data_IF_361598982471
#
_entry.id   IF_361598982471
#
_cell.length_a   1.000
_cell.length_b   1.000
_cell.length_c   1.000
_cell.angle_alpha   90.00
_cell.angle_beta   90.00
_cell.angle_gamma   90.00
#
_symmetry.space_group_name_H-M   'P 1'
#
loop_
_entity.id
_entity.type
_entity.pdbx_description
1 polymer ?
#
# COMPACT_ATOMS: atom_id res chain seq x y z
N UNK A 1 -15.44 -28.31 -2.17
CA UNK A 1 -14.41 -28.47 -1.90
C UNK A 1 -13.43 -28.69 -3.44
N UNK A 2 -12.43 -27.52 -3.43
CA UNK A 2 -11.98 -27.89 -4.68
C UNK A 2 -10.99 -29.21 -4.59
N UNK A 3 -10.92 -30.30 -5.29
CA UNK A 3 -9.94 -31.14 -5.29
C UNK A 3 -8.49 -30.12 -5.93
N UNK A 4 -7.68 -30.64 -4.52
CA UNK A 4 -6.57 -29.86 -5.02
C UNK A 4 -5.32 -30.94 -5.49
N UNK A 5 -5.64 -32.07 -5.93
CA UNK A 5 -5.39 -32.97 -7.27
C UNK A 5 -4.98 -32.55 -8.13
N UNK A 6 -5.16 -31.38 -8.93
CA UNK A 6 -5.18 -31.11 -10.13
C UNK A 6 -4.64 -29.57 -10.64
N UNK A 7 -3.25 -28.98 -9.47
CA UNK A 7 -3.11 -27.72 -9.51
C UNK A 7 -2.03 -28.03 -10.06
N UNK A 8 -1.14 -27.83 -11.35
CA UNK A 8 0.11 -27.36 -11.83
C UNK A 8 0.85 -26.16 -11.19
N UNK A 9 0.37 -25.40 -10.97
CA UNK A 9 1.11 -24.45 -9.76
C UNK A 9 0.32 -23.88 -9.14
N UNK A 10 0.98 -22.98 -7.91
CA UNK A 10 0.18 -21.47 -7.25
C UNK A 10 1.34 -20.29 -7.42
N UNK A 11 0.67 -19.33 -7.65
CA UNK A 11 0.90 -17.80 -7.61
C UNK A 11 0.70 -17.06 -6.26
N UNK A 12 1.84 -17.11 -5.92
CA UNK A 12 1.35 -16.51 -4.77
C UNK A 12 1.83 -14.37 -4.67
N UNK A 13 0.85 -13.81 -4.50
CA UNK A 13 0.55 -12.45 -5.06
C UNK A 13 -0.31 -11.54 -4.16
N UNK A 14 -0.16 -10.51 -3.80
CA UNK A 14 -0.83 -9.16 -3.25
C UNK A 14 -1.99 -8.86 -4.06
N UNK A 15 -2.98 -8.60 -3.37
CA UNK A 15 -4.56 -8.41 -3.33
C UNK A 15 -4.65 -7.34 -3.76
N UNK A 16 -5.14 -6.35 -4.32
CA UNK A 16 -5.42 -4.79 -5.07
C UNK A 16 -6.37 -4.76 -3.99
N UNK A 17 -6.48 -3.06 -3.72
CA UNK A 17 -7.43 -2.47 -3.38
C UNK A 17 -8.83 -2.92 -3.17
N UNK A 18 -9.19 -3.19 -4.75
CA UNK A 18 -10.49 -3.54 -5.44
C UNK A 18 -10.73 -4.55 -4.83
N UNK A 19 -9.89 -5.90 -5.23
CA UNK A 19 -9.92 -7.11 -4.16
C UNK A 19 -10.30 -7.26 -3.24
N UNK A 20 -9.57 -6.43 -2.33
CA UNK A 20 -9.85 -6.62 -0.91
C UNK A 20 -11.63 -6.24 -0.54
N UNK A 21 -11.82 -5.28 -1.63
CA UNK A 21 -13.15 -4.41 -1.17
C UNK A 21 -14.42 -5.90 -1.30
N UNK A 22 -14.20 -6.33 -2.87
CA UNK A 22 -14.84 -7.50 -3.14
C UNK A 22 -14.72 -8.64 -2.48
N UNK A 23 -13.92 -8.54 -1.47
CA UNK A 23 -14.10 -9.78 -0.50
C UNK A 23 -14.73 -9.61 0.76
N UNK A 24 -14.51 -8.25 0.64
CA UNK A 24 -15.11 -7.35 2.48
C UNK A 24 -16.18 -7.68 2.57
N UNK A 25 -17.04 -7.75 3.29
CA UNK A 25 -18.70 -7.91 4.03
C UNK A 25 -18.93 -6.67 4.78
N UNK A 26 -17.68 -5.88 4.94
CA UNK A 26 -18.42 -4.33 5.08
C UNK A 26 -17.12 -3.14 5.52
N UNK A 27 -16.92 -2.53 6.11
CA UNK A 27 -16.08 -1.28 6.76
C UNK A 27 -15.89 -1.73 8.43
N UNK A 28 -15.32 -1.49 8.39
CA UNK A 28 -14.58 -1.62 10.07
C UNK A 28 -13.76 0.22 10.65
N UNK A 29 -15.07 0.90 10.74
CA UNK A 29 -14.96 2.48 11.27
C UNK A 29 -14.25 2.64 12.58
N UNK A 30 -14.62 1.70 13.93
CA UNK A 30 -14.16 2.18 15.12
C UNK A 30 -13.23 0.56 15.15
N UNK A 31 -12.07 1.38 16.38
CA UNK A 31 -11.19 0.33 17.20
C UNK A 31 -11.89 -0.59 18.01
N UNK A 32 -13.00 -0.30 18.50
CA UNK A 32 -13.43 -1.10 19.58
C UNK A 32 -13.82 -2.72 19.23
N UNK A 33 -13.52 -3.49 20.39
CA UNK A 33 -13.85 -4.93 19.90
C UNK A 33 -14.85 -5.65 20.05
N UNK A 34 -15.19 -5.25 21.60
CA UNK A 34 -16.35 -6.11 22.73
C UNK A 34 -16.72 -4.51 23.84
N UNK A 35 -18.07 -4.74 23.83
CA UNK A 35 -18.57 -3.70 25.23
C UNK A 35 -18.02 -4.55 26.51
N UNK A 36 -17.21 -3.92 27.37
CA UNK A 36 -17.08 -4.69 28.88
C UNK A 36 -18.09 -4.83 29.68
N UNK A 37 -19.41 -4.48 29.26
CA UNK A 37 -20.20 -4.30 30.53
C UNK A 37 -21.21 -5.62 30.00
N UNK A 38 -21.58 -5.62 28.49
CA UNK A 38 -22.67 -6.75 28.18
C UNK A 38 -21.37 -7.65 27.32
N UNK A 39 -20.31 -7.56 27.12
CA UNK A 39 -19.62 -8.38 26.79
C UNK A 39 -19.89 -8.90 25.12
N UNK A 40 -20.70 -8.24 24.53
CA UNK A 40 -20.87 -8.69 23.09
C UNK A 40 -20.48 -7.30 22.19
N UNK A 41 -19.61 -7.65 20.78
CA UNK A 41 -19.57 -6.94 20.29
C UNK A 41 -19.90 -5.46 19.78
N UNK A 42 -18.76 -4.75 19.46
CA UNK A 42 -19.33 -3.32 19.30
C UNK A 42 -19.87 -3.60 18.31
N UNK A 43 -20.82 -2.23 17.63
CA UNK A 43 -21.11 -2.62 16.14
C UNK A 43 -20.37 -1.52 15.37
N UNK A 44 -19.63 -2.12 14.61
CA UNK A 44 -19.17 -1.28 13.47
C UNK A 44 -17.58 -1.39 13.77
N UNK A 45 -17.14 -2.02 14.61
CA UNK A 45 -16.23 -2.46 15.45
C UNK A 45 -15.42 -3.30 14.70
N UNK A 46 -14.07 -4.30 15.42
CA UNK A 46 -13.63 -5.26 14.58
C UNK A 46 -13.80 -6.55 14.87
N UNK A 47 -15.08 -6.61 16.01
CA UNK A 47 -15.84 -8.11 16.08
C UNK A 47 -17.09 -7.67 15.82
N UNK A 48 -17.45 -6.68 14.95
CA UNK A 48 -19.02 -6.67 14.66
C UNK A 48 -19.64 -7.39 13.48
N UNK A 49 -20.78 -8.06 14.52
CA UNK A 49 -21.30 -8.87 14.00
C UNK A 49 -22.22 -8.66 12.38
N UNK A 50 -22.67 -7.99 12.28
CA UNK A 50 -22.67 -7.20 11.18
C UNK A 50 -22.03 -7.72 10.30
N UNK A 51 -20.47 -7.85 10.16
CA UNK A 51 -19.65 -7.80 9.13
C UNK A 51 -19.01 -9.05 8.99
N UNK A 52 -18.58 -9.41 10.58
CA UNK A 52 -18.13 -11.31 10.38
C UNK A 52 -19.03 -12.08 10.83
N UNK A 53 -20.39 -11.75 10.59
CA UNK A 53 -21.29 -13.04 11.21
C UNK A 53 -21.68 -12.83 12.75
N UNK A 54 -22.87 -13.36 13.26
CA UNK A 54 -23.44 -13.70 14.56
C UNK A 54 -21.61 -14.32 15.60
N UNK A 55 -21.98 -14.44 17.05
CA UNK A 55 -21.37 -15.03 17.95
C UNK A 55 -21.79 -16.29 18.36
N UNK A 56 -22.86 -16.47 18.41
CA UNK A 56 -23.46 -17.81 18.72
C UNK A 56 -24.44 -18.52 17.08
N UNK A 57 -24.69 -19.10 16.96
CA UNK A 57 -24.74 -20.30 15.79
C UNK A 57 -26.87 -19.41 16.16
N UNK A 58 -27.10 -19.31 14.89
CA UNK A 58 -28.88 -18.42 14.51
C UNK A 58 -29.32 -17.91 15.71
N UNK A 59 -28.47 -16.70 16.38
CA UNK A 59 -28.95 -15.78 17.17
C UNK A 59 -28.12 -14.61 16.45
N UNK A 60 -29.00 -13.32 16.44
CA UNK A 60 -28.56 -11.85 16.09
C UNK A 60 -28.45 -11.26 17.45
N UNK A 61 -27.47 -10.56 17.57
CA UNK A 61 -26.79 -9.21 18.46
C UNK A 61 -28.08 -8.58 19.12
N UNK A 62 -29.18 -8.14 19.03
CA UNK A 62 -30.23 -7.55 19.57
C UNK A 62 -30.95 -8.74 20.55
N UNK A 63 -30.75 -10.39 19.48
CA UNK A 63 -31.83 -11.27 20.53
C UNK A 63 -33.09 -11.08 19.85
N UNK A 64 -33.39 -10.17 19.07
CA UNK A 64 -34.77 -10.84 18.18
C UNK A 64 -35.00 -12.24 17.78
N UNK A 65 -33.86 -13.04 16.99
CA UNK A 65 -34.05 -14.14 16.42
C UNK A 65 -33.00 -15.00 17.24
N UNK A 66 -33.53 -15.52 18.59
CA UNK A 66 -32.93 -16.40 19.73
C UNK A 66 -33.24 -17.28 19.78
N UNK A 67 -34.38 -17.85 19.21
CA UNK A 67 -34.71 -19.35 18.84
C UNK A 67 -35.47 -19.53 17.80
N UNK A 68 -34.53 -20.25 16.78
CA UNK A 68 -34.72 -20.23 14.96
C UNK A 68 -36.24 -20.72 15.03
N UNK A 69 -36.92 -20.86 14.35
CA UNK A 69 -37.91 -21.38 13.47
C UNK A 69 -37.09 -21.80 11.98
N UNK A 70 -37.39 -23.07 11.40
CA UNK A 70 -36.37 -23.34 10.29
C UNK A 70 -36.61 -21.92 9.11
N UNK A 71 -38.11 -21.60 8.93
CA UNK A 71 -38.02 -20.51 8.27
C UNK A 71 -36.93 -18.89 8.49
N UNK A 72 -36.68 -18.63 9.53
CA UNK A 72 -35.66 -17.78 9.78
C UNK A 72 -34.04 -17.78 9.65
N UNK A 73 -33.72 -19.10 9.00
CA UNK A 73 -32.16 -18.93 8.57
C UNK A 73 -31.62 -18.61 7.48
N UNK A 74 -30.80 -18.02 7.52
CA UNK A 74 -30.18 -16.93 6.28
C UNK A 74 -30.65 -15.66 6.14
N UNK A 75 -31.53 -15.13 7.46
CA UNK A 75 -32.13 -13.30 7.07
C UNK A 75 -31.14 -12.71 8.05
N UNK A 76 -31.27 -11.64 7.45
CA UNK A 76 -30.45 -10.36 7.75
C UNK A 76 -32.05 -9.83 8.90
N UNK A 77 -31.28 -9.96 10.08
CA UNK A 77 -32.22 -8.81 11.22
C UNK A 77 -32.30 -7.48 10.25
N UNK A 78 -33.62 -7.24 10.08
CA UNK A 78 -34.48 -6.02 10.23
C UNK A 78 -34.04 -5.03 11.35
N UNK A 79 -33.33 -5.22 12.60
CA UNK A 79 -33.55 -4.29 13.52
C UNK A 79 -31.90 -4.03 14.08
N UNK A 80 -30.55 -5.24 13.78
CA UNK A 80 -29.53 -5.34 14.14
C UNK A 80 -28.68 -5.50 12.79
N UNK A 81 -29.34 -5.89 12.04
CA UNK A 81 -28.70 -6.36 10.07
C UNK A 81 -27.58 -7.67 10.44
N UNK A 82 -27.37 -8.09 11.26
CA UNK A 82 -26.96 -9.15 11.57
C UNK A 82 -27.68 -10.85 11.03
N UNK A 83 -26.47 -11.07 10.15
CA UNK A 83 -27.36 -12.06 9.19
C UNK A 83 -27.04 -13.59 10.23
N UNK A 84 -28.73 -14.06 10.33
CA UNK A 84 -28.88 -15.34 10.95
C UNK A 84 -28.28 -16.42 10.46
N UNK A 85 -26.58 -16.61 10.86
CA UNK A 85 -26.72 -17.86 10.35
C UNK A 85 -25.26 -18.74 11.42
N UNK A 86 -24.60 -19.48 11.29
CA UNK A 86 -23.52 -20.23 11.83
C UNK A 86 -22.46 -19.02 12.10
N UNK A 87 -22.21 -19.38 13.38
CA UNK A 87 -20.54 -18.53 14.09
C UNK A 87 -19.47 -18.81 13.01
N UNK A 88 -19.47 -19.88 13.07
CA UNK A 88 -18.14 -20.33 11.69
C UNK A 88 -17.90 -19.77 10.89
N UNK A 89 -18.88 -19.18 10.35
CA UNK A 89 -18.93 -17.74 9.05
C UNK A 89 -17.95 -16.91 9.48
N UNK A 90 -17.59 -16.72 10.75
CA UNK A 90 -16.90 -15.47 11.55
C UNK A 90 -15.37 -16.17 11.16
N UNK A 91 -14.98 -16.94 10.70
CA UNK A 91 -13.32 -17.35 10.61
C UNK A 91 -13.39 -17.52 8.67
N UNK A 92 -14.25 -16.80 8.03
CA UNK A 92 -14.59 -17.32 7.05
C UNK A 92 -14.36 -15.73 6.29
N UNK A 93 -15.16 -14.89 6.64
CA UNK A 93 -15.64 -13.57 6.52
C UNK A 93 -14.20 -12.85 6.89
N UNK A 94 -14.15 -11.56 5.68
CA UNK A 94 -13.09 -10.55 5.61
C UNK A 94 -14.24 -8.92 5.72
N UNK A 95 -13.64 -8.41 6.23
CA UNK A 95 -13.85 -6.72 6.33
C UNK A 95 -12.66 -6.25 5.89
N UNK A 96 -12.75 -5.23 5.87
CA UNK A 96 -11.40 -3.97 5.48
C UNK A 96 -11.72 -2.73 6.25
N UNK A 97 -10.55 -2.01 6.54
CA UNK A 97 -10.60 -0.59 7.23
C UNK A 97 -10.08 0.00 5.91
N UNK A 98 -10.33 1.01 5.45
CA UNK A 98 -9.91 2.21 4.93
C UNK A 98 -9.18 3.41 5.40
N UNK A 99 -7.83 3.29 4.78
CA UNK A 99 -7.01 3.92 5.31
C UNK A 99 -7.48 5.53 5.17
N UNK A 100 -7.17 6.55 5.81
CA UNK A 100 -6.92 7.89 5.41
C UNK A 100 -6.02 8.41 4.51
N UNK A 101 -4.64 7.70 3.93
CA UNK A 101 -4.05 7.68 3.11
C UNK A 101 -2.95 6.43 3.03
N UNK A 102 -2.42 6.63 1.58
CA UNK A 102 -1.79 5.30 1.29
C UNK A 102 -0.62 5.00 2.00
N UNK A 103 -0.70 4.10 2.34
CA UNK A 103 0.96 3.51 3.05
C UNK A 103 1.50 2.33 1.94
N UNK A 104 2.80 2.64 2.13
CA UNK A 104 4.29 1.46 1.92
C UNK A 104 3.82 0.51 2.34
N UNK A 105 4.20 -0.89 1.23
CA UNK A 105 4.66 -2.15 1.90
C UNK A 105 5.92 -2.29 2.17
N UNK A 106 5.51 -2.85 3.51
CA UNK A 106 7.36 -3.35 4.02
C UNK A 106 8.08 -3.95 2.72
N UNK A 107 7.47 -5.03 2.30
CA UNK A 107 8.37 -6.22 1.69
C UNK A 107 9.11 -5.30 0.26
N UNK A 108 8.19 -3.86 -0.49
CA UNK A 108 9.28 -3.69 -1.33
C UNK A 108 9.77 -2.07 -1.30
N UNK A 109 9.76 -1.95 0.35
CA UNK A 109 10.38 -0.76 0.97
C UNK A 109 11.75 -1.44 1.46
N UNK A 110 11.74 -1.94 2.43
CA UNK A 110 12.48 -2.57 3.09
C UNK A 110 13.04 -4.05 3.03
N UNK A 111 13.00 -4.56 1.67
CA UNK A 111 13.42 -5.49 0.95
C UNK A 111 15.30 -5.24 0.52
N UNK A 112 15.72 -6.54 0.56
CA UNK A 112 17.17 -6.02 0.26
C UNK A 112 17.42 -7.18 -1.24
N UNK A 113 17.54 -6.32 -2.65
CA UNK A 113 17.53 -5.10 -2.05
C UNK A 113 16.35 -4.40 -2.53
N UNK A 114 16.40 -3.11 -2.35
CA UNK A 114 14.68 -2.27 -2.25
C UNK A 114 14.09 -2.12 -3.30
N UNK A 115 13.00 -2.61 -3.83
CA UNK A 115 12.78 -2.67 -5.02
C UNK A 115 12.31 -1.37 -5.50
N UNK A 116 11.52 -0.62 -4.24
CA UNK A 116 11.00 0.73 -4.81
C UNK A 116 12.35 1.92 -4.75
N UNK A 117 13.65 1.48 -4.17
CA UNK A 117 14.54 1.95 -4.51
C UNK A 117 14.96 1.93 -5.63
N UNK A 118 15.74 0.99 -6.03
CA UNK A 118 16.03 0.51 -7.61
C UNK A 118 14.93 1.34 -8.25
N UNK A 119 13.84 1.09 -8.39
CA UNK A 119 12.72 2.17 -9.87
C UNK A 119 12.94 3.19 -9.22
N UNK A 120 12.90 3.84 -8.84
CA UNK A 120 13.17 5.30 -8.22
C UNK A 120 14.68 5.62 -8.29
N UNK A 121 15.49 4.61 -8.72
CA UNK A 121 16.80 5.30 -8.67
C UNK A 121 17.71 5.85 -7.07
N UNK A 122 16.48 5.93 -5.89
CA UNK A 122 16.68 6.52 -4.81
C UNK A 122 16.86 5.69 -3.62
N UNK A 123 17.93 6.30 -2.55
CA UNK A 123 18.46 5.21 -1.51
C UNK A 123 17.30 4.58 -0.61
N UNK A 124 17.63 4.03 0.07
CA UNK A 124 16.62 3.25 0.92
C UNK A 124 16.50 4.46 2.22
N UNK A 125 17.64 4.45 2.54
CA UNK A 125 17.86 5.97 3.85
C UNK A 125 17.14 7.26 3.35
N UNK A 126 16.88 7.76 1.92
CA UNK A 126 16.61 8.93 1.33
C UNK A 126 14.60 8.80 1.54
N UNK A 127 14.40 7.10 0.97
CA UNK A 127 12.82 6.95 1.33
C UNK A 127 12.26 7.07 2.74
N UNK A 128 13.23 6.44 3.55
CA UNK A 128 12.83 6.12 4.59
C UNK A 128 12.59 7.85 5.30
N UNK A 129 13.49 8.70 5.15
CA UNK A 129 13.01 9.94 5.33
C UNK A 129 11.96 10.15 4.71
N UNK A 130 11.29 10.54 3.56
CA UNK A 130 9.92 10.44 2.69
C UNK A 130 8.99 10.20 3.20
N UNK A 131 9.14 8.47 3.69
CA UNK A 131 8.20 7.75 3.77
C UNK A 131 7.44 7.96 5.28
N UNK A 132 8.62 8.01 6.44
CA UNK A 132 8.02 8.16 7.84
C UNK A 132 7.84 10.10 8.41
N UNK A 133 7.82 10.83 7.23
CA UNK A 133 7.61 12.08 7.45
C UNK A 133 8.43 13.38 7.73
N UNK A 134 9.69 12.49 7.80
CA UNK A 134 11.08 13.62 8.33
C UNK A 134 11.56 14.48 6.99
N UNK A 135 11.29 14.61 5.87
CA UNK A 135 11.53 15.21 4.84
C UNK A 135 10.89 15.13 3.71
N UNK A 136 10.63 16.43 3.11
CA UNK A 136 9.72 16.06 1.48
C UNK A 136 11.11 16.15 0.74
N UNK A 137 10.25 15.39 -0.72
CA UNK A 137 10.76 14.95 -1.85
C UNK A 137 10.13 15.81 -2.90
N UNK A 138 10.93 16.39 -3.90
CA UNK A 138 10.80 17.41 -4.75
C UNK A 138 10.28 16.35 -6.05
N UNK A 139 8.41 16.44 -5.96
CA UNK A 139 8.13 16.21 -7.44
C UNK A 139 7.72 16.81 -8.13
N UNK A 140 8.21 18.01 -8.57
CA UNK A 140 8.05 18.90 -9.68
C UNK A 140 8.74 20.09 -9.13
N UNK A 141 10.20 20.15 -9.59
CA UNK A 141 10.52 21.63 -9.18
C UNK A 141 10.21 22.99 -9.93
N UNK A 142 9.55 23.08 -11.13
CA UNK A 142 9.21 24.52 -11.59
C UNK A 142 10.00 24.70 -12.32
N UNK A 143 10.30 25.52 -12.48
CA UNK A 143 11.43 26.57 -13.44
C UNK A 143 12.72 26.65 -12.22
N UNK A 144 13.59 25.13 -12.72
CA UNK A 144 14.60 25.35 -11.93
C UNK A 144 15.64 26.69 -11.66
N UNK A 145 15.64 27.36 -12.52
CA UNK A 145 16.65 28.37 -11.90
C UNK A 145 16.15 30.01 -11.08
N UNK A 146 14.87 29.33 -10.53
CA UNK A 146 14.10 30.31 -9.79
C UNK A 146 14.27 30.02 -8.63
N UNK A 147 13.95 28.13 -8.25
CA UNK A 147 13.18 27.76 -7.28
C UNK A 147 14.81 26.86 -6.76
N UNK A 148 16.08 27.23 -7.65
CA UNK A 148 16.77 26.13 -7.22
C UNK A 148 16.79 24.36 -6.93
N UNK A 149 16.02 23.67 -7.39
CA UNK A 149 16.02 22.94 -7.12
C UNK A 149 16.05 21.84 -8.09
N UNK A 150 16.22 20.44 -7.79
CA UNK A 150 16.33 19.28 -8.53
C UNK A 150 15.32 18.26 -8.46
N UNK A 151 14.60 17.44 -9.59
CA UNK A 151 13.71 16.20 -9.05
C UNK A 151 14.42 15.70 -8.38
N UNK A 152 13.16 15.12 -7.46
CA UNK A 152 13.83 14.41 -6.26
C UNK A 152 14.96 14.70 -5.28
N UNK A 153 15.04 15.92 -4.92
CA UNK A 153 15.57 16.34 -4.23
C UNK A 153 14.89 15.96 -2.67
N UNK A 154 15.89 15.94 -1.71
CA UNK A 154 15.08 16.25 -0.50
C UNK A 154 15.16 17.45 -0.11
N UNK A 155 14.47 17.64 0.83
CA UNK A 155 14.33 19.62 1.03
C UNK A 155 13.32 19.21 2.35
N UNK A 156 14.13 20.40 3.43
CA UNK A 156 13.63 20.05 4.93
C UNK A 156 12.42 21.35 4.58
N UNK A 157 11.61 21.21 5.76
CA UNK A 157 10.81 21.61 6.18
C UNK A 157 11.40 23.37 5.86
N UNK A 158 11.96 24.04 6.63
CA UNK A 158 12.75 25.16 6.80
C UNK A 158 12.89 25.80 5.38
N UNK A 159 13.88 24.47 4.25
CA UNK A 159 14.10 24.99 3.12
C UNK A 159 12.62 24.73 2.01
N UNK A 160 11.83 24.38 2.45
CA UNK A 160 10.39 24.28 1.73
C UNK A 160 10.11 25.52 1.41
N UNK A 161 9.53 26.51 2.69
CA UNK A 161 8.92 27.68 3.35
C UNK A 161 10.44 28.28 2.78
N UNK A 162 11.33 28.28 2.89
CA UNK A 162 12.15 29.60 2.26
C UNK A 162 11.94 29.44 0.88
N UNK A 163 11.81 28.48 -0.25
CA UNK A 163 11.98 28.67 -1.36
C UNK A 163 10.37 29.03 -1.79
N UNK A 164 9.39 28.55 -1.25
CA UNK A 164 8.25 29.07 -1.36
C UNK A 164 7.83 30.66 -1.17
N UNK A 165 8.68 31.34 -0.18
CA UNK A 165 8.30 32.37 0.09
C UNK A 165 8.93 33.55 -0.42
N UNK A 166 10.20 32.89 -1.56
CA UNK A 166 10.63 33.42 -2.70
C UNK A 166 10.45 33.27 -3.79
N UNK A 167 9.69 32.20 -4.26
CA UNK A 167 9.33 32.12 -5.52
C UNK A 167 7.71 32.29 -5.34
N UNK A 168 7.18 32.07 -4.49
CA UNK A 168 5.99 32.23 -4.86
C UNK A 168 4.97 30.61 -4.74
N UNK A 169 3.92 30.97 -3.95
CA UNK A 169 2.97 29.59 -3.99
C UNK A 169 3.16 29.12 -5.21
N UNK A 170 2.96 27.66 -5.09
CA UNK A 170 2.67 26.48 -6.45
C UNK A 170 3.88 27.03 -7.29
N UNK A 171 4.82 27.41 -7.31
CA UNK A 171 6.04 27.51 -8.24
C UNK A 171 7.13 25.99 -8.25
N UNK A 172 6.62 25.38 -7.39
CA UNK A 172 7.21 24.33 -7.43
C UNK A 172 6.52 23.12 -6.83
N UNK A 173 6.54 21.81 -6.63
CA UNK A 173 5.62 20.81 -5.95
C UNK A 173 6.29 19.82 -5.43
N UNK A 174 6.48 19.35 -4.08
CA UNK A 174 6.89 18.60 -3.16
C UNK A 174 5.82 18.15 -2.16
N UNK A 175 5.97 16.92 -1.54
CA UNK A 175 5.39 15.70 -1.32
C UNK A 175 6.11 15.42 0.30
N UNK A 176 5.34 14.92 0.94
CA UNK A 176 5.81 13.48 2.17
C UNK A 176 4.82 12.38 1.64
N UNK A 177 5.36 11.11 2.62
CA UNK A 177 4.66 10.00 3.02
C UNK A 177 4.84 9.35 1.75
N UNK A 178 3.86 8.25 1.97
CA UNK A 178 3.83 6.85 0.99
C UNK A 178 2.94 7.57 -0.11
N UNK A 179 2.20 8.96 -0.28
CA UNK A 179 1.39 9.36 -1.52
C UNK A 179 2.39 10.14 -2.61
N UNK A 180 3.52 10.67 -1.82
CA UNK A 180 4.48 11.22 -2.86
C UNK A 180 5.49 9.86 -3.41
N UNK A 181 5.52 9.22 -2.77
CA UNK A 181 6.09 7.85 -3.59
C UNK A 181 5.48 7.30 -4.79
N UNK A 182 4.05 6.90 -4.29
CA UNK A 182 3.31 6.53 -5.15
C UNK A 182 3.03 7.09 -6.91
N UNK A 183 3.06 8.86 -6.40
CA UNK A 183 3.04 9.36 -7.14
C UNK A 183 4.44 9.79 -8.23
N UNK A 184 5.33 9.20 -7.74
CA UNK A 184 6.54 9.06 -7.94
C UNK A 184 6.26 7.84 -9.32
N UNK A 185 6.30 6.57 -8.49
CA UNK A 185 5.74 5.37 -9.29
C UNK A 185 5.04 5.20 -10.54
N UNK A 186 3.88 5.92 -10.26
CA UNK A 186 3.18 6.20 -11.20
C UNK A 186 3.61 6.84 -12.35
N UNK A 187 4.09 7.85 -11.96
CA UNK A 187 5.24 8.64 -13.41
C UNK A 187 6.08 7.82 -13.88
N UNK A 188 6.32 6.75 -13.65
CA UNK A 188 7.53 5.55 -14.57
C UNK A 188 7.01 5.25 -15.67
N UNK A 189 7.77 5.08 -16.56
CA UNK A 189 7.45 4.38 -18.10
C UNK A 189 8.25 3.67 -17.85
N UNK A 190 8.18 1.97 -17.50
CA UNK A 190 8.90 0.77 -17.22
C UNK A 190 9.82 0.46 -18.29
N UNK A 191 8.67 0.59 -19.80
CA UNK A 191 9.68 0.32 -21.33
C UNK A 191 10.41 1.44 -21.35
N UNK A 192 10.49 2.68 -21.37
CA UNK A 192 11.10 3.67 -21.44
C UNK A 192 12.57 3.77 -20.41
N UNK A 193 12.01 3.13 -19.28
CA UNK A 193 13.43 2.79 -18.19
C UNK A 193 13.82 1.92 -18.55
N UNK A 194 13.63 0.61 -18.94
CA UNK A 194 13.94 -0.71 -19.36
C UNK A 194 15.23 -0.58 -20.74
N UNK A 195 14.62 0.18 -21.50
CA UNK A 195 15.50 0.71 -22.80
C UNK A 195 16.95 1.76 -22.42
N UNK A 196 16.67 2.48 -21.30
CA UNK A 196 17.55 3.70 -20.94
C UNK A 196 18.48 2.85 -20.06
N UNK A 197 17.76 2.04 -19.53
CA UNK A 197 19.26 1.05 -18.99
C UNK A 197 19.88 -0.20 -19.64
N UNK A 198 19.11 -0.59 -21.01
CA UNK A 198 19.91 -1.10 -21.61
C UNK A 198 20.88 -0.63 -22.44
N UNK A 199 21.00 1.35 -22.46
CA UNK A 199 21.92 1.60 -23.38
C UNK A 199 22.92 1.87 -22.22
N UNK A 200 22.41 2.34 -21.20
CA UNK A 200 23.51 2.93 -20.16
C UNK A 200 25.10 1.56 -19.96
N UNK A 201 24.28 0.77 -19.72
CA UNK A 201 24.67 -0.91 -19.20
C UNK A 201 25.56 -1.00 -20.79
N UNK A 202 25.56 -0.77 -21.79
CA UNK A 202 26.32 -1.12 -22.81
C UNK A 202 27.74 0.19 -23.08
N UNK A 203 27.23 1.46 -22.90
CA UNK A 203 28.21 2.64 -22.88
C UNK A 203 28.71 1.90 -21.75
N UNK A 204 28.34 2.06 -20.22
CA UNK A 204 29.44 1.65 -19.25
C UNK A 204 30.29 0.22 -19.68
N UNK A 205 29.90 -0.50 -20.15
CA UNK A 205 30.47 -1.77 -20.21
C UNK A 205 32.09 -1.47 -21.20
N UNK A 206 31.66 -0.10 -22.60
CA UNK A 206 33.08 -0.24 -23.51
C UNK A 206 33.91 1.14 -22.49
N UNK A 207 33.08 1.64 -21.29
CA UNK A 207 34.09 2.52 -20.55
C UNK A 207 35.00 1.24 -19.09
N UNK A 208 34.31 0.50 -19.03
CA UNK A 208 34.81 -0.48 -18.02
C UNK A 208 36.40 -0.66 -18.03
N UNK A 209 36.66 -0.63 -19.13
CA UNK A 209 38.10 -1.25 -19.99
C UNK A 209 39.37 -0.19 -19.14
N UNK A 210 38.65 0.61 -18.37
CA UNK A 210 39.67 1.99 -17.82
C UNK A 210 39.67 1.93 -16.88
N UNK A 211 38.34 1.83 -16.01
CA UNK A 211 38.48 1.92 -14.20
C UNK A 211 37.35 1.43 -13.63
N UNK A 212 38.17 0.68 -12.50
CA UNK A 212 37.18 0.28 -11.64
C UNK A 212 36.12 0.57 -11.10
N UNK A 213 35.50 1.65 -10.96
CA UNK A 213 34.91 2.45 -10.50
C UNK A 213 33.28 2.47 -11.77
N UNK A 214 33.66 2.33 -12.61
CA UNK A 214 32.55 2.01 -13.31
C UNK A 214 32.13 0.38 -13.82
N UNK A 215 32.71 -0.26 -12.91
CA UNK A 215 32.48 -1.97 -12.95
C UNK A 215 30.74 -1.69 -12.11
N UNK A 216 31.26 -0.94 -10.89
CA UNK A 216 30.32 -1.09 -9.68
C UNK A 216 29.18 -0.29 -10.22
N UNK A 217 28.84 1.06 -11.05
CA UNK A 217 28.13 1.43 -11.45
C UNK A 217 27.67 0.12 -12.44
N UNK A 218 28.02 -0.38 -13.55
CA UNK A 218 27.51 -1.15 -14.80
C UNK A 218 26.50 -2.45 -13.36
N UNK A 219 26.88 -2.79 -12.28
CA UNK A 219 26.90 -4.09 -11.91
C UNK A 219 25.54 -3.25 -10.89
N UNK A 220 25.68 -1.97 -10.41
CA UNK A 220 23.86 -1.43 -10.09
C UNK A 220 22.92 -1.14 -11.43
N UNK A 221 23.49 -1.02 -12.53
CA UNK A 221 22.59 -0.74 -13.62
C UNK A 221 22.08 -1.97 -14.34
N UNK A 222 22.33 -2.92 -13.93
CA UNK A 222 22.60 -4.62 -14.07
C UNK A 222 20.85 -4.92 -13.13
N UNK A 223 21.50 -4.79 -12.03
CA UNK A 223 20.37 -5.21 -11.15
C UNK A 223 18.96 -4.49 -10.68
N UNK A 224 19.27 -3.28 -11.35
CA UNK A 224 18.22 -1.95 -11.50
C UNK A 224 17.45 -2.77 -12.50
N UNK A 225 18.09 -2.97 -13.53
CA UNK A 225 17.33 -3.85 -14.75
C UNK A 225 16.95 -4.95 -14.34
N UNK A 226 17.09 -6.19 -13.64
CA UNK A 226 16.50 -7.05 -13.45
C UNK A 226 15.31 -6.82 -13.02
N UNK A 227 14.98 -5.70 -11.89
CA UNK A 227 13.80 -5.28 -10.83
C UNK A 227 13.03 -4.56 -11.99
N UNK A 228 13.39 -3.67 -13.17
CA UNK A 228 12.51 -3.47 -13.84
C UNK A 228 11.80 -4.95 -15.11
N UNK A 229 12.24 -5.73 -15.17
CA UNK A 229 12.02 -6.74 -16.13
C UNK A 229 11.41 -7.86 -15.33
N UNK A 230 11.35 -7.55 -13.79
CA UNK A 230 10.35 -8.86 -13.17
C UNK A 230 8.95 -8.20 -13.21
#
# INVERSE_FOLDING_TARGET
MFELTNLDSIQIGMASPEQILKWSYGEVCKPETINYRTLKPERDGLFCERIFGPTKDWECNCGKYKRIKFKDKNKICDRCGVEVTRAKVRRERMGHIQLAAPVSHIWYFKGIPSRMGMLLDISPRTLEKVLYFANFIVLDPGDSNQTGLKKYELITDAKYREVEAKCGKGSFRAGMGAEAVKEMLQALDLDDLSVKLKKEIAELAEKERDRETEGQKRARAVKRLEVVEA
#
